data_IF_847434358291
#
_entry.id   IF_847434358291
#
_cell.length_a   1.000
_cell.length_b   1.000
_cell.length_c   1.000
_cell.angle_alpha   90.00
_cell.angle_beta   90.00
_cell.angle_gamma   90.00
#
_symmetry.space_group_name_H-M   'P 1'
#
loop_
_entity.id
_entity.type
_entity.pdbx_description
1 polymer ?
#
# COMPACT_ATOMS: atom_id res chain seq x y z
N UNK A 1 -6.65 6.87 5.86
CA UNK A 1 -5.21 6.89 6.77
C UNK A 1 -4.21 7.76 5.70
N UNK A 2 -3.45 8.40 6.49
CA UNK A 2 -2.36 8.66 5.41
C UNK A 2 -1.48 7.75 4.94
N UNK A 3 -0.40 8.13 4.01
CA UNK A 3 0.97 7.38 3.04
C UNK A 3 1.87 6.84 4.26
N UNK A 4 1.63 7.81 4.97
CA UNK A 4 2.72 7.45 6.24
C UNK A 4 1.75 6.12 7.26
N UNK A 5 1.05 6.30 7.53
CA UNK A 5 -0.09 5.55 8.28
C UNK A 5 0.48 3.98 7.57
N UNK A 6 0.01 4.13 5.83
CA UNK A 6 -0.20 2.91 5.50
C UNK A 6 1.82 2.28 5.27
N UNK A 7 2.09 2.91 5.20
CA UNK A 7 3.56 2.73 5.28
C UNK A 7 3.82 1.86 6.99
N UNK A 8 3.69 2.99 7.70
CA UNK A 8 3.54 2.03 9.31
C UNK A 8 3.11 0.78 9.49
N UNK A 9 1.51 0.22 8.94
CA UNK A 9 1.11 -0.93 9.27
C UNK A 9 1.26 -1.93 8.33
N UNK A 10 2.12 -1.63 6.99
CA UNK A 10 2.44 -2.38 6.30
C UNK A 10 3.96 -2.96 6.74
N UNK A 11 5.16 -2.12 7.72
CA UNK A 11 6.18 -2.23 8.22
C UNK A 11 5.79 -2.79 9.51
N UNK A 12 4.97 -2.84 10.28
CA UNK A 12 3.91 -3.42 11.28
C UNK A 12 3.54 -4.71 10.99
N UNK A 13 3.67 -4.92 9.96
CA UNK A 13 2.52 -6.22 9.56
C UNK A 13 0.88 -6.10 10.30
N UNK A 14 0.75 -5.37 10.43
CA UNK A 14 -0.74 -5.05 10.87
C UNK A 14 -1.40 -5.24 9.40
N UNK A 15 -3.25 -5.59 10.08
CA UNK A 15 -4.05 -4.92 9.05
C UNK A 15 -4.37 -4.35 8.75
N UNK A 16 -4.73 -3.61 7.33
CA UNK A 16 -5.59 -2.15 7.32
C UNK A 16 -5.96 -2.57 6.25
N UNK A 17 -6.79 -0.90 5.87
CA UNK A 17 -7.70 -0.80 4.63
C UNK A 17 -7.46 0.52 4.34
N UNK A 18 -7.27 1.05 3.07
CA UNK A 18 -6.68 2.55 2.79
C UNK A 18 -6.51 2.97 1.24
N UNK A 19 -6.64 4.19 1.21
CA UNK A 19 -6.59 4.89 0.03
C UNK A 19 -5.34 5.39 -0.39
N UNK A 20 -4.38 5.17 -1.06
CA UNK A 20 -3.01 5.91 -0.82
C UNK A 20 -3.34 7.34 -1.76
N UNK A 21 -2.26 8.41 -1.69
CA UNK A 21 -2.66 9.91 -2.28
C UNK A 21 -2.85 9.78 -3.67
N UNK A 22 -2.68 8.36 -4.74
CA UNK A 22 -3.07 8.36 -6.00
C UNK A 22 -4.53 7.49 -6.06
N UNK A 23 -5.19 7.64 -5.34
CA UNK A 23 -6.62 6.79 -5.19
C UNK A 23 -6.75 5.35 -5.40
N UNK A 24 -5.60 4.72 -5.24
CA UNK A 24 -5.28 3.00 -5.14
C UNK A 24 -5.43 2.78 -4.08
N UNK A 25 -6.69 1.78 -3.82
CA UNK A 25 -7.70 0.86 -2.55
C UNK A 25 -5.99 -0.22 -2.22
N UNK A 26 -5.83 -0.35 -1.38
CA UNK A 26 -4.98 -1.55 -0.57
C UNK A 26 -5.40 -1.85 0.83
N UNK A 27 -5.44 -3.02 1.00
CA UNK A 27 -5.94 -3.75 2.54
C UNK A 27 -5.20 -4.92 2.48
N UNK A 28 -4.76 -5.15 3.72
CA UNK A 28 -4.18 -6.39 4.34
C UNK A 28 -5.61 -6.85 5.79
N UNK A 29 -5.35 -8.44 5.71
CA UNK A 29 -6.49 -8.91 5.90
C UNK A 29 -6.35 -9.26 7.45
N UNK A 30 -4.91 -9.73 7.34
CA UNK A 30 -4.45 -10.57 8.72
C UNK A 30 -3.07 -10.24 8.52
N UNK A 31 -2.83 -10.35 10.02
CA UNK A 31 -1.03 -9.92 10.21
C UNK A 31 -0.16 -10.71 9.74
N UNK A 32 0.66 -10.35 9.39
CA UNK A 32 2.28 -10.52 8.58
C UNK A 32 1.48 -11.12 6.88
N UNK A 33 0.17 -10.68 6.62
CA UNK A 33 -0.51 -11.58 5.61
C UNK A 33 0.08 -10.76 4.13
N UNK A 34 -0.57 -11.36 2.70
CA UNK A 34 -0.19 -10.38 1.94
C UNK A 34 -1.04 -8.74 1.92
N UNK A 35 -0.58 -7.87 1.51
CA UNK A 35 -1.39 -6.85 0.89
C UNK A 35 -1.91 -7.46 -0.61
N UNK A 36 -3.23 -6.40 -0.44
CA UNK A 36 -3.79 -6.59 -1.77
C UNK A 36 -4.45 -5.39 -2.14
N UNK A 37 -4.35 -5.27 -3.45
CA UNK A 37 -4.92 -3.87 -4.16
C UNK A 37 -6.11 -4.46 -5.02
N UNK A 38 -7.03 -2.87 -5.03
CA UNK A 38 -7.79 -3.39 -5.84
C UNK A 38 -7.49 -2.39 -7.24
N UNK A 39 -8.38 -3.68 -8.65
CA UNK A 39 -7.95 -3.39 -9.50
C UNK A 39 -9.44 -3.59 -10.24
N UNK A 40 -10.16 -2.80 -11.21
CA UNK A 40 -11.70 -2.63 -11.10
C UNK A 40 -12.64 -3.12 -9.74
N UNK A 41 -13.34 -4.08 -10.68
CA UNK A 41 -13.74 -4.82 -9.83
C UNK A 41 -13.21 -6.47 -8.92
N UNK A 42 -11.94 -6.75 -8.83
CA UNK A 42 -11.08 -7.56 -8.46
C UNK A 42 -9.97 -6.71 -7.43
N UNK A 43 -9.95 -8.24 -6.64
CA UNK A 43 -8.92 -7.63 -5.42
C UNK A 43 -7.65 -8.74 -6.13
N UNK A 44 -6.03 -7.84 -6.20
CA UNK A 44 -5.45 -8.47 -6.17
C UNK A 44 -4.37 -8.28 -5.60
N UNK A 45 -3.73 -9.94 -5.11
CA UNK A 45 -2.13 -9.45 -4.23
C UNK A 45 -1.29 -9.17 -5.37
N UNK A 46 -0.76 -7.99 -3.99
CA UNK A 46 0.00 -7.00 -4.66
C UNK A 46 1.56 -8.05 -4.56
N UNK A 47 2.19 -7.62 -6.20
CA UNK A 47 3.25 -8.46 -6.56
C UNK A 47 4.20 -8.35 -5.73
N UNK A 48 4.23 -7.08 -4.89
CA UNK A 48 5.50 -6.08 -4.39
C UNK A 48 4.86 -6.64 -2.76
N UNK A 49 5.39 -6.65 -2.04
CA UNK A 49 5.32 -6.94 -0.30
C UNK A 49 6.60 -6.31 0.38
N UNK A 50 6.58 -6.40 1.72
CA UNK A 50 7.59 -5.70 2.82
C UNK A 50 8.16 -4.45 1.92
N UNK A 51 9.58 -4.54 1.97
CA UNK A 51 10.51 -3.81 2.14
C UNK A 51 10.01 -3.02 0.54
N UNK A 52 9.89 -3.87 -0.90
CA UNK A 52 9.96 -3.65 -1.78
C UNK A 52 8.25 -2.94 -1.95
N UNK A 53 7.12 -3.52 -1.18
CA UNK A 53 6.16 -2.43 -1.34
C UNK A 53 6.24 -0.86 -0.59
N UNK A 54 7.19 -0.93 0.17
CA UNK A 54 7.64 0.21 1.14
C UNK A 54 7.97 1.05 -0.30
N UNK A 55 9.38 0.61 -0.52
CA UNK A 55 9.94 1.19 -1.79
C UNK A 55 9.42 1.83 -2.49
N UNK A 56 8.59 0.98 -3.11
CA UNK A 56 7.34 1.41 -4.37
C UNK A 56 6.42 2.31 -3.62
N UNK A 57 5.74 2.16 -2.77
CA UNK A 57 5.06 3.65 -1.91
C UNK A 57 5.56 4.80 -1.72
N UNK A 58 6.85 4.73 -1.67
CA UNK A 58 7.70 5.91 -1.77
C UNK A 58 7.51 5.94 -3.04
N UNK A 59 8.45 5.96 -3.68
CA UNK A 59 8.64 6.21 -5.26
C UNK A 59 7.20 6.99 -6.00
N UNK A 60 6.21 6.23 -4.93
CA UNK A 60 4.78 7.18 -5.61
C UNK A 60 4.71 8.57 -5.31
N UNK A 61 5.09 8.39 -3.77
CA UNK A 61 5.02 9.99 -3.15
C UNK A 61 5.64 11.10 -3.98
N UNK A 62 7.46 11.02 -4.31
CA UNK A 62 8.17 11.50 -4.96
C UNK A 62 8.11 12.30 -6.41
N UNK A 63 7.47 11.42 -7.31
CA UNK A 63 6.42 11.94 -8.82
C UNK A 63 6.07 13.01 -8.86
N UNK A 64 5.21 13.20 -7.95
CA UNK A 64 3.78 14.02 -7.43
C UNK A 64 4.62 15.13 -7.33
N UNK A 65 5.84 15.74 -6.86
CA UNK A 65 6.32 16.93 -6.30
C UNK A 65 7.41 17.34 -7.37
N UNK A 66 7.70 16.78 -8.69
CA UNK A 66 8.07 17.16 -10.23
C UNK A 66 7.38 18.17 -11.04
N UNK A 67 5.90 18.39 -10.80
CA UNK A 67 4.60 19.12 -11.56
C UNK A 67 4.73 20.67 -11.48
#
# INVERSE_FOLDING_TARGET
>A
MTDEQIRSAVKLGMPFFAVTGRGQVLARYLPYGPVFKWERNQIIPMPLQGSDLLWWLRASDDEDHEG
#
